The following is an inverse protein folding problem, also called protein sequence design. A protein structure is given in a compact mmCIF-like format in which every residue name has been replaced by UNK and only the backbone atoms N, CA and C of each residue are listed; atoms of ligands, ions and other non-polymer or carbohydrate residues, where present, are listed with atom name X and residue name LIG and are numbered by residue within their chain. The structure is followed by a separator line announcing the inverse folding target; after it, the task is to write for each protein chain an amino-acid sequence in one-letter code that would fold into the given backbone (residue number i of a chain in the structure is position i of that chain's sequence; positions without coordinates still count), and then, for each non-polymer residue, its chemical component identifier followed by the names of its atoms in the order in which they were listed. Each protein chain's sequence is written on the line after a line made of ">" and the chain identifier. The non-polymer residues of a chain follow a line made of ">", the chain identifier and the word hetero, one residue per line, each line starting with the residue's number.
data_IF_188393711588
#
_entry.id   IF_188393711588
#
_cell.length_a   1.000
_cell.length_b   1.000
_cell.length_c   1.000
_cell.angle_alpha   90.00
_cell.angle_beta   90.00
_cell.angle_gamma   90.00
#
_symmetry.space_group_name_H-M   'P 1'
#
loop_
_entity.id
_entity.type
_entity.pdbx_description
1 polymer ?
#
# COMPACT_ATOMS: atom_id res chain seq x y z
N UNK A 1 -3.89 -8.67 14.76
CA UNK A 1 -3.44 -8.90 13.39
C UNK A 1 -4.32 -8.26 12.31
N UNK A 2 -3.46 -7.07 11.69
CA UNK A 2 -4.66 -6.73 10.47
C UNK A 2 -3.73 -6.25 8.93
N UNK A 3 -4.73 -7.34 8.31
CA UNK A 3 -4.02 -7.32 6.82
C UNK A 3 -5.08 -6.58 5.95
N UNK A 4 -3.91 -5.56 5.50
CA UNK A 4 -4.50 -4.02 4.48
C UNK A 4 -4.39 -4.45 3.29
N UNK A 5 -5.03 -3.91 2.28
CA UNK A 5 -4.70 -4.16 1.04
C UNK A 5 -4.80 -2.60 0.71
N UNK A 6 -3.78 -1.79 0.18
CA UNK A 6 -3.61 -0.70 -0.10
C UNK A 6 -4.17 -0.31 -1.80
N UNK A 7 -5.26 0.23 -1.84
CA UNK A 7 -5.23 0.45 -3.10
C UNK A 7 -5.43 1.67 -3.90
N UNK A 8 -4.59 2.19 -4.62
CA UNK A 8 -4.45 3.71 -4.95
C UNK A 8 -2.78 4.31 -5.52
N UNK A 9 -2.84 4.47 -6.30
CA UNK A 9 -1.23 5.01 -7.09
C UNK A 9 -0.15 5.51 -6.15
N UNK A 10 -0.61 5.95 -5.04
CA UNK A 10 0.24 6.83 -4.22
C UNK A 10 1.27 6.18 -3.48
N UNK A 11 2.16 5.85 -3.79
CA UNK A 11 3.18 5.14 -3.38
C UNK A 11 4.06 5.92 -1.85
N UNK A 12 4.01 6.93 -1.94
CA UNK A 12 4.45 7.52 -0.51
C UNK A 12 3.74 7.43 0.84
N UNK A 13 2.19 6.80 0.17
CA UNK A 13 1.41 6.46 1.34
C UNK A 13 1.76 5.16 2.32
N UNK A 14 2.16 4.05 1.37
CA UNK A 14 2.68 2.99 1.60
C UNK A 14 3.77 2.97 2.75
N UNK A 15 4.67 3.21 1.86
CA UNK A 15 5.71 3.41 2.91
C UNK A 15 5.53 4.18 4.10
N UNK A 16 4.77 4.85 4.27
CA UNK A 16 4.91 6.24 5.20
C UNK A 16 4.44 5.14 6.61
N UNK A 17 3.00 4.99 6.12
CA UNK A 17 1.96 3.98 7.35
C UNK A 17 3.02 2.68 7.21
N UNK A 18 3.63 2.01 6.44
CA UNK A 18 4.71 0.62 6.83
C UNK A 18 5.86 1.16 7.76
N UNK A 19 6.27 2.95 7.45
CA UNK A 19 7.67 2.61 8.75
C UNK A 19 6.62 3.52 9.68
N UNK A 20 5.91 3.91 9.91
CA UNK A 20 4.89 4.55 10.94
C UNK A 20 4.44 3.43 12.10
N UNK A 21 4.30 2.05 11.51
CA UNK A 21 3.60 1.12 12.35
C UNK A 21 5.29 0.47 13.16
N UNK A 22 6.07 0.83 12.16
CA UNK A 22 7.14 0.11 12.76
C UNK A 22 7.79 1.08 13.64
N UNK A 23 7.82 2.27 13.70
CA UNK A 23 8.12 3.36 14.94
C UNK A 23 7.25 2.95 16.07
N UNK A 24 6.06 2.67 15.82
CA UNK A 24 4.98 1.99 17.06
C UNK A 24 5.61 0.76 17.84
N UNK A 25 6.74 0.02 17.39
CA UNK A 25 6.99 -0.94 17.31
C UNK A 25 6.50 -2.24 17.23
N UNK A 26 5.29 -2.17 15.68
CA UNK A 26 5.00 -3.33 15.77
C UNK A 26 5.81 -4.21 14.34
N UNK A 27 5.41 -5.31 14.46
CA UNK A 27 6.17 -6.20 13.16
C UNK A 27 5.31 -5.76 11.92
N UNK A 28 6.27 -5.25 11.04
CA UNK A 28 5.12 -5.10 9.67
C UNK A 28 5.61 -5.81 8.36
N UNK A 29 5.24 -5.98 7.66
CA UNK A 29 5.86 -6.67 6.44
C UNK A 29 4.93 -6.23 4.82
N UNK A 30 5.55 -5.72 4.62
CA UNK A 30 5.00 -5.27 2.66
C UNK A 30 5.12 -5.67 1.83
N UNK A 31 4.35 -5.94 1.20
CA UNK A 31 4.09 -7.21 0.03
C UNK A 31 3.85 -5.97 -1.54
N UNK A 32 4.72 -6.24 -2.31
CA UNK A 32 4.56 -5.90 -3.56
C UNK A 32 4.07 -6.68 -4.48
N UNK A 33 2.51 -6.71 -5.04
CA UNK A 33 2.10 -7.19 -5.60
C UNK A 33 1.59 -6.61 -7.16
N UNK A 34 2.56 -5.86 -7.79
CA UNK A 34 2.58 -5.52 -8.88
C UNK A 34 3.90 -6.27 -9.97
N UNK A 35 3.55 -7.06 -10.41
CA UNK A 35 4.24 -8.21 -11.09
C UNK A 35 4.36 -7.88 -12.24
N UNK A 36 5.90 -7.32 -12.26
CA UNK A 36 6.20 -6.65 -13.47
C UNK A 36 6.71 -5.26 -13.88
N UNK A 37 6.05 -4.42 -12.85
CA UNK A 37 6.09 -3.18 -12.50
C UNK A 37 7.18 -2.82 -11.44
N UNK A 38 7.29 -3.70 -10.73
CA UNK A 38 8.26 -3.62 -9.00
C UNK A 38 8.45 -1.90 -8.65
N UNK A 39 7.70 -1.33 -8.16
CA UNK A 39 8.45 -0.10 -7.48
C UNK A 39 8.45 0.45 -6.25
N UNK A 40 7.84 -0.54 -5.32
CA UNK A 40 8.03 -0.44 -3.63
C UNK A 40 9.62 -0.55 -2.68
N UNK A 41 10.26 -1.49 -3.64
CA UNK A 41 11.81 -1.43 -3.38
C UNK A 41 12.43 -0.41 -3.62
N UNK A 42 12.18 0.35 -4.49
CA UNK A 42 12.88 1.61 -5.53
C UNK A 42 12.25 2.74 -4.14
N UNK A 43 11.60 2.92 -3.66
CA UNK A 43 11.13 4.03 -2.77
C UNK A 43 11.45 3.73 -1.00
N UNK A 44 11.62 2.27 -1.06
CA UNK A 44 12.50 1.97 0.25
C UNK A 44 13.69 2.05 0.37
N UNK A 45 13.85 2.15 -1.28
CA UNK A 45 15.96 1.99 -1.23
C UNK A 45 16.70 1.23 -0.69
N UNK A 46 15.85 -0.34 -1.20
CA UNK A 46 16.05 -1.69 -0.87
C UNK A 46 16.54 -2.61 -2.33
N UNK A 47 16.53 -2.03 -3.16
CA UNK A 47 16.64 -2.37 -4.79
C UNK A 47 17.53 -3.40 -4.97
N UNK A 48 18.54 -2.93 -4.13
CA UNK A 48 20.34 -3.54 -4.30
C UNK A 48 20.27 -4.94 -3.64
N UNK A 49 19.46 -4.85 -2.75
CA UNK A 49 19.43 -6.06 -1.54
C UNK A 49 18.50 -7.40 -2.16
N UNK A 50 17.72 -7.32 -3.05
CA UNK A 50 17.22 -8.53 -3.61
C UNK A 50 17.39 -9.67 -4.45
N UNK A 51 17.83 -10.64 -3.70
CA UNK A 51 17.98 -12.11 -4.09
C UNK A 51 16.99 -12.64 -4.68
N UNK A 52 15.80 -13.05 -3.58
CA UNK A 52 14.48 -13.54 -4.00
C UNK A 52 13.49 -12.47 -4.63
N UNK A 53 12.37 -13.01 -4.65
CA UNK A 53 11.08 -11.82 -4.85
C UNK A 53 9.98 -13.16 -4.79
N UNK A 54 8.52 -12.45 -4.50
CA UNK A 54 7.03 -13.12 -4.39
C UNK A 54 6.92 -14.57 -4.91
N UNK A 55 7.21 -14.38 -6.26
CA UNK A 55 7.04 -15.64 -7.47
C UNK A 55 8.67 -16.73 -6.80
N UNK A 56 9.25 -16.61 -6.26
CA UNK A 56 10.43 -17.38 -6.64
C UNK A 56 9.80 -18.29 -4.80
N UNK A 57 9.15 -17.80 -3.87
CA UNK A 57 8.68 -18.10 -2.41
C UNK A 57 7.38 -19.15 -3.14
N UNK A 58 6.54 -18.81 -4.10
CA UNK A 58 5.23 -19.73 -4.55
C UNK A 58 6.20 -20.35 -5.60
N UNK A 59 6.84 -19.97 -6.28
CA UNK A 59 7.21 -21.54 -6.57
C UNK A 59 8.01 -22.11 -6.14
N UNK A 60 8.19 -22.22 -4.64
CA UNK A 60 8.88 -23.21 -3.66
C UNK A 60 10.67 -23.15 -4.06
N UNK A 61 11.05 -21.88 -4.79
CA UNK A 61 12.93 -21.81 -4.71
C UNK A 61 13.32 -21.34 -4.17
N UNK A 62 12.43 -20.81 -2.96
CA UNK A 62 13.15 -20.17 -1.47
C UNK A 62 12.06 -20.35 -0.69
N UNK A 63 12.56 -19.93 0.76
CA UNK A 63 11.90 -20.11 2.00
C UNK A 63 11.35 -18.75 2.46
N UNK A 64 9.69 -17.87 2.32
CA UNK A 64 9.60 -16.74 2.51
C UNK A 64 10.54 -15.93 3.84
N UNK A 65 11.04 -16.69 4.65
CA UNK A 65 12.01 -15.94 4.96
C UNK A 65 13.44 -15.64 4.22
N UNK A 66 13.79 -15.72 3.17
CA UNK A 66 14.82 -16.05 2.26
C UNK A 66 14.65 -14.72 1.56
N UNK A 67 13.38 -14.77 0.80
CA UNK A 67 12.96 -13.42 0.59
C UNK A 67 12.27 -12.23 0.85
N UNK A 68 12.04 -12.43 2.44
CA UNK A 68 12.06 -11.05 2.82
C UNK A 68 13.42 -9.83 3.29
N UNK A 69 13.31 -8.77 2.99
CA UNK A 69 14.29 -7.97 3.09
C UNK A 69 13.96 -6.86 3.72
N UNK A 70 14.82 -6.78 5.41
CA UNK A 70 14.86 -6.02 6.21
C UNK A 70 15.24 -4.79 5.93
N UNK A 71 14.64 -3.79 6.72
CA UNK A 71 14.46 -2.36 6.57
C UNK A 71 15.92 -1.77 6.86
N UNK A 72 16.76 -0.92 6.56
CA UNK A 72 18.17 -0.30 6.65
C UNK A 72 17.76 0.26 8.12
N UNK A 73 16.85 1.07 8.73
CA UNK A 73 16.64 1.97 9.97
C UNK A 73 15.84 1.07 10.59
N UNK A 74 14.63 0.59 10.18
CA UNK A 74 13.64 0.01 10.82
C UNK A 74 13.31 -1.37 11.01
N UNK A 75 14.04 -2.32 12.10
CA UNK A 75 14.95 -3.74 11.53
C UNK A 75 13.23 -4.87 11.85
N UNK A 76 11.67 -4.12 12.44
CA UNK A 76 10.57 -4.72 12.36
C UNK A 76 9.93 -4.34 11.34
N UNK A 77 10.47 -3.84 9.81
CA UNK A 77 9.66 -3.61 9.10
C UNK A 77 10.42 -4.23 7.62
N UNK A 78 9.90 -5.11 7.22
CA UNK A 78 10.40 -6.20 5.59
C UNK A 78 9.21 -6.17 4.49
N UNK A 79 9.97 -5.84 3.27
CA UNK A 79 9.69 -5.93 2.49
C UNK A 79 9.67 -7.37 1.46
N UNK A 80 8.66 -7.84 1.02
CA UNK A 80 8.77 -9.08 0.29
C UNK A 80 8.16 -8.30 -1.22
N UNK A 81 9.68 -7.96 -2.03
CA UNK A 81 9.24 -7.54 -3.20
C UNK A 81 8.58 -8.58 -4.42
N UNK A 82 8.19 -7.77 -5.49
CA UNK A 82 7.70 -8.56 -6.31
C UNK A 82 8.50 -8.98 -7.26
N UNK A 83 8.23 -9.13 -8.62
CA UNK A 83 9.28 -9.98 -10.07
C UNK A 83 9.07 -8.76 -11.16
N UNK A 84 10.08 -8.72 -11.48
CA UNK A 84 10.10 -7.58 -12.54
C UNK A 84 9.98 -8.48 -13.82
N UNK A 85 10.14 -9.71 -13.99
CA UNK A 85 10.37 -9.87 -15.28
C UNK A 85 9.41 -11.18 -15.52
N UNK A 86 8.22 -11.04 -14.69
CA UNK A 86 7.64 -12.88 -14.62
C UNK A 86 5.91 -12.08 -15.22
N UNK A 87 5.01 -12.91 -16.03
CA UNK A 87 3.30 -12.76 -16.06
C UNK A 87 2.86 -12.36 -14.90
N UNK A 88 1.80 -11.17 -15.29
CA UNK A 88 0.79 -11.07 -13.85
C UNK A 88 0.31 -12.00 -13.12
N UNK A 89 0.03 -13.50 -13.90
CA UNK A 89 -0.66 -14.53 -13.85
C UNK A 89 0.39 -15.48 -12.97
N UNK A 90 1.65 -14.92 -13.04
CA UNK A 90 2.75 -16.07 -12.17
C UNK A 90 2.03 -16.58 -10.59
N UNK A 91 1.02 -15.74 -9.78
CA UNK A 91 1.23 -15.95 -8.92
C UNK A 91 -1.06 -15.83 -8.82
N UNK A 92 -1.26 -16.97 -8.17
CA UNK A 92 -2.95 -17.35 -7.72
C UNK A 92 -3.38 -16.29 -6.80
N UNK A 93 -4.51 -16.23 -6.50
CA UNK A 93 -4.90 -15.46 -5.19
C UNK A 93 -4.84 -16.55 -3.94
N UNK A 94 -5.47 -17.97 -4.50
CA UNK A 94 -5.17 -18.90 -3.11
C UNK A 94 -3.82 -19.25 -2.81
N UNK A 95 -2.13 -18.97 -3.54
CA UNK A 95 -1.17 -18.81 -3.62
C UNK A 95 -0.73 -17.86 -2.75
N UNK A 96 -1.48 -16.57 -2.80
CA UNK A 96 -1.37 -15.37 -1.58
C UNK A 96 -2.38 -15.74 -0.66
N UNK A 97 -3.57 -16.10 -0.61
CA UNK A 97 -3.54 -16.96 0.89
C UNK A 97 -2.75 -17.58 1.67
N UNK A 98 -2.16 -18.53 1.39
CA UNK A 98 -1.06 -19.71 1.79
C UNK A 98 -0.09 -18.74 2.22
N UNK A 99 0.45 -17.77 1.49
CA UNK A 99 1.96 -16.70 2.00
C UNK A 99 1.10 -16.04 2.93
N UNK A 100 0.10 -15.53 3.03
CA UNK A 100 -0.32 -14.24 4.11
C UNK A 100 -0.18 -15.06 5.35
N UNK A 101 -1.04 -16.21 5.15
CA UNK A 101 -0.93 -17.32 6.27
C UNK A 101 0.01 -17.94 7.50
N UNK A 102 1.03 -18.42 6.20
CA UNK A 102 2.39 -17.59 7.10
C UNK A 102 2.86 -16.52 7.49
N UNK A 103 2.33 -15.51 7.02
CA UNK A 103 3.32 -14.64 7.73
C UNK A 103 2.84 -14.35 8.69
N UNK A 104 1.27 -14.35 9.06
CA UNK A 104 0.40 -13.69 10.20
C UNK A 104 0.80 -14.72 11.60
N UNK A 105 1.77 -15.53 11.69
CA UNK A 105 2.34 -15.94 12.66
C UNK A 105 3.32 -14.86 13.24
N UNK A 106 4.23 -14.40 12.58
CA UNK A 106 5.48 -13.28 12.39
C UNK A 106 4.99 -12.28 12.28
N UNK A 107 4.69 -11.66 12.05
CA UNK A 107 3.79 -9.78 11.81
C UNK A 107 2.47 -9.74 12.17
N UNK A 108 2.68 -8.52 12.79
CA UNK A 108 1.57 -7.64 13.64
C UNK A 108 0.41 -7.15 11.86
N UNK A 109 1.00 -6.76 11.32
CA UNK A 109 0.54 -5.97 10.25
C UNK A 109 1.54 -6.61 9.25
N UNK A 110 0.34 -6.90 8.35
CA UNK A 110 0.70 -7.36 6.41
C UNK A 110 -0.08 -6.52 5.87
N UNK A 111 0.99 -5.55 4.78
CA UNK A 111 0.46 -4.63 3.73
C UNK A 111 0.44 -5.27 2.24
N UNK A 112 -0.36 -5.28 1.77
CA UNK A 112 -0.31 -5.69 0.60
C UNK A 112 -0.36 -4.23 -0.54
N UNK A 113 0.48 -4.35 -1.46
CA UNK A 113 0.48 -3.10 -2.42
C UNK A 113 0.30 -3.64 -3.40
N UNK A 114 -1.55 -2.99 -3.94
CA UNK A 114 -2.18 -3.53 -4.74
C UNK A 114 -2.30 -2.21 -6.01
N UNK A 115 -1.27 -3.10 -7.33
CA UNK A 115 -1.22 -2.40 -8.38
C UNK A 115 -2.46 -1.15 -9.04
N UNK A 116 -2.26 -0.49 -9.66
CA UNK A 116 -3.43 0.56 -10.10
C UNK A 116 -4.16 -0.77 -11.42
N UNK A 117 -5.41 -0.71 -11.52
CA UNK A 117 -6.43 -1.50 -11.81
C UNK A 117 -7.44 -2.56 -11.40
N UNK A 118 -7.53 -4.10 -12.42
CA UNK A 118 -8.73 -4.72 -11.50
C UNK A 118 -8.18 -5.69 -11.88
N UNK A 119 -7.12 -5.87 -12.32
CA UNK A 119 -6.67 -7.25 -12.78
C UNK A 119 -6.14 -8.25 -11.72
N UNK A 120 -5.25 -8.63 -12.24
CA UNK A 120 -4.72 -10.26 -11.24
C UNK A 120 -4.16 -9.96 -10.01
N UNK A 121 -2.97 -8.65 -10.16
CA UNK A 121 -2.53 -7.71 -9.20
C UNK A 121 -3.96 -7.81 -7.68
N UNK A 122 -4.84 -6.96 -8.22
CA UNK A 122 -6.22 -6.53 -7.66
C UNK A 122 -6.58 -8.12 -6.64
N UNK A 123 -6.66 -8.79 -8.09
CA UNK A 123 -7.17 -10.45 -7.18
C UNK A 123 -6.97 -10.96 -6.14
N UNK A 124 -4.95 -10.88 -5.90
CA UNK A 124 -4.45 -11.17 -5.33
C UNK A 124 -4.03 -10.97 -4.12
N UNK A 125 -4.10 -8.99 -4.21
CA UNK A 125 -4.13 -8.27 -3.02
C UNK A 125 -5.48 -8.40 -2.54
N UNK A 126 -6.59 -8.55 -2.58
CA UNK A 126 -7.84 -8.90 -1.99
C UNK A 126 -8.70 -10.67 -1.38
N UNK A 127 -7.94 -11.22 -2.25
CA UNK A 127 -7.99 -12.64 -1.71
C UNK A 127 -7.91 -12.94 -0.15
N UNK A 128 -6.64 -12.23 0.11
CA UNK A 128 -5.94 -12.78 1.38
C UNK A 128 -6.27 -11.27 2.77
N UNK A 129 -6.82 -10.24 2.08
CA UNK A 129 -6.70 -9.01 3.48
C UNK A 129 -8.25 -9.10 4.26
N UNK A 130 -8.31 -8.71 5.41
CA UNK A 130 -9.26 -8.30 5.82
C UNK A 130 -9.81 -6.99 6.07
N UNK A 131 -9.22 -5.97 5.18
CA UNK A 131 -9.36 -4.51 5.11
C UNK A 131 -8.72 -4.03 3.98
N UNK A 132 -8.83 -3.27 3.57
CA UNK A 132 -9.25 -2.29 2.21
C UNK A 132 -8.72 -0.64 2.92
N UNK A 133 -7.55 -0.23 1.93
CA UNK A 133 -7.69 1.60 1.95
C UNK A 133 -7.41 1.83 1.43
N UNK A 134 -8.53 2.44 0.80
CA UNK A 134 -8.42 3.40 -0.66
C UNK A 134 -7.72 4.66 -0.27
N UNK A 135 -6.94 4.77 -1.24
CA UNK A 135 -6.46 5.84 -1.20
C UNK A 135 -6.67 7.19 -2.66
N UNK A 136 -7.32 7.92 -2.48
CA UNK A 136 -7.68 8.65 -3.79
C UNK A 136 -7.23 10.32 -3.56
N UNK A 137 -7.14 11.07 -4.90
CA UNK A 137 -7.17 12.54 -4.36
C UNK A 137 -8.36 13.19 -4.65
N UNK A 138 -8.66 14.26 -4.68
CA UNK A 138 -9.92 15.35 -4.01
C UNK A 138 -10.10 15.65 -6.02
N UNK A 139 -9.91 14.92 -6.35
CA UNK A 139 -10.26 15.30 -8.07
C UNK A 139 -10.92 14.54 -8.99
N UNK A 140 -11.83 15.08 -9.68
CA UNK A 140 -13.63 13.97 -10.19
C UNK A 140 -12.60 12.56 -10.69
N UNK A 141 -11.85 12.83 -11.89
CA UNK A 141 -10.95 11.29 -12.30
C UNK A 141 -10.99 10.51 -11.02
N UNK A 142 -10.04 10.70 -10.29
CA UNK A 142 -9.54 10.02 -9.28
C UNK A 142 -10.87 9.41 -8.25
N UNK A 143 -11.64 10.36 -7.93
CA UNK A 143 -12.55 10.19 -7.09
C UNK A 143 -13.40 8.69 -8.00
N UNK A 144 -14.13 9.07 -9.61
CA UNK A 144 -14.73 8.11 -10.21
C UNK A 144 -14.06 6.69 -10.14
N UNK A 145 -12.37 6.43 -10.59
CA UNK A 145 -11.47 5.65 -10.24
C UNK A 145 -12.04 4.65 -9.18
N UNK A 146 -12.33 5.54 -7.56
CA UNK A 146 -11.81 4.89 -6.24
C UNK A 146 -13.69 4.79 -6.20
N UNK A 147 -14.19 5.23 -6.45
CA UNK A 147 -16.07 4.71 -6.48
C UNK A 147 -15.63 3.58 -7.44
N UNK A 148 -15.40 3.26 -8.35
CA UNK A 148 -14.81 1.62 -8.97
C UNK A 148 -14.17 1.14 -8.03
N UNK A 149 -13.70 0.98 -7.55
CA UNK A 149 -13.21 0.57 -6.63
C UNK A 149 -13.71 -0.35 -5.27
N UNK A 150 -14.09 0.98 -4.60
CA UNK A 150 -14.99 0.53 -3.77
C UNK A 150 -16.38 -0.47 -3.99
N UNK A 151 -17.08 0.15 -5.66
CA UNK A 151 -17.84 -0.99 -5.69
C UNK A 151 -17.69 -2.87 -6.09
N UNK A 152 -16.26 -2.28 -6.48
CA UNK A 152 -15.44 -4.20 -6.66
C UNK A 152 -14.73 -5.01 -4.76
N UNK A 153 -14.48 -3.74 -4.12
CA UNK A 153 -14.20 -4.56 -3.04
C UNK A 153 -15.39 -4.94 -2.28
N UNK A 154 -16.39 -4.42 -2.31
CA UNK A 154 -17.84 -4.44 -1.89
C UNK A 154 -17.91 -5.82 -2.33
N UNK A 155 -17.87 -5.86 -3.63
CA UNK A 155 -18.58 -7.26 -4.85
C UNK A 155 -17.66 -8.45 -4.10
N UNK A 156 -16.41 -8.47 -3.86
CA UNK A 156 -15.76 -9.03 -2.97
C UNK A 156 -16.24 -9.38 -1.82
N UNK A 157 -16.87 -9.19 -0.97
CA UNK A 157 -17.33 -9.04 0.14
C UNK A 157 -16.56 -8.89 1.54
N UNK A 158 -15.44 -7.58 1.02
CA UNK A 158 -14.19 -6.94 1.95
C UNK A 158 -15.38 -6.31 2.76
N UNK A 159 -15.29 -6.65 4.35
CA UNK A 159 -15.95 -6.41 5.41
C UNK A 159 -15.55 -4.71 6.05
N UNK A 160 -14.09 -4.80 5.91
CA UNK A 160 -14.48 -3.15 6.02
C UNK A 160 -13.10 -2.25 4.80
N UNK A 161 -13.60 -1.27 4.35
CA UNK A 161 -13.11 -0.55 3.44
C UNK A 161 -13.03 1.05 4.09
N UNK A 162 -11.99 1.17 4.50
CA UNK A 162 -11.47 2.54 4.46
C UNK A 162 -10.80 3.62 3.52
N UNK A 163 -10.82 5.03 3.56
CA UNK A 163 -10.13 6.21 2.88
C UNK A 163 -9.42 7.01 3.50
N UNK A 164 -8.67 7.36 2.63
CA UNK A 164 -7.82 8.60 2.96
C UNK A 164 -7.46 9.24 2.06
N UNK A 165 -7.70 10.77 1.95
CA UNK A 165 -7.62 11.43 1.24
C UNK A 165 -6.62 12.06 0.71
N UNK A 166 -5.56 12.07 -0.34
CA UNK A 166 -4.08 12.06 -0.21
C UNK A 166 -4.29 13.64 -0.91
N UNK A 167 -2.97 13.88 -1.08
CA UNK A 167 -2.41 15.58 -1.98
C UNK A 167 -3.45 16.79 -1.60
N UNK A 168 -4.47 17.16 -0.48
CA UNK A 168 -5.49 18.06 -0.35
C UNK A 168 -4.41 19.68 -0.43
N UNK A 169 -5.05 20.11 -0.95
CA UNK A 169 -4.43 21.48 -1.57
C UNK A 169 -5.71 22.26 -0.88
N UNK A 170 -5.22 22.74 0.57
CA UNK A 170 -6.13 23.65 1.79
C UNK A 170 -6.72 25.11 0.99
N UNK A 171 -5.45 25.77 -0.13
CA UNK A 171 -6.09 27.13 -0.96
C UNK A 171 -6.90 26.79 -2.26
N UNK A 172 -6.77 25.41 -2.49
CA UNK A 172 -7.77 25.02 -3.80
C UNK A 172 -9.32 24.93 -3.03
N UNK A 173 -9.07 24.30 -2.16
CA UNK A 173 -10.51 23.78 -1.56
C UNK A 173 -11.18 25.28 -0.61
N UNK A 174 -10.18 26.09 -0.48
CA UNK A 174 -10.98 27.30 -0.01
C UNK A 174 -11.20 28.20 -1.24
N UNK A 175 -11.03 27.95 -2.40
CA UNK A 175 -11.67 28.82 -3.59
C UNK A 175 -12.70 28.16 -4.29
N UNK A 176 -12.92 27.01 -3.72
CA UNK A 176 -13.76 26.19 -4.48
C UNK A 176 -13.63 25.45 -5.98
N UNK A 177 -11.86 25.21 -5.99
CA UNK A 177 -11.19 25.27 -7.21
C UNK A 177 -11.12 23.43 -6.84
N UNK A 178 -11.46 22.76 -6.22
CA UNK A 178 -10.85 21.42 -5.38
C UNK A 178 -11.74 20.93 -4.13
N UNK A 179 -12.32 19.70 -4.87
CA UNK A 179 -13.44 19.31 -3.73
C UNK A 179 -12.93 19.23 -2.12
N UNK A 180 -13.49 19.19 -1.09
CA UNK A 180 -13.07 19.16 0.38
C UNK A 180 -13.30 17.50 0.96
N UNK A 181 -12.67 17.22 2.19
CA UNK A 181 -12.68 16.11 2.26
C UNK A 181 -13.96 15.48 2.69
N UNK A 182 -15.40 16.28 2.49
CA UNK A 182 -16.97 15.74 3.08
C UNK A 182 -17.51 15.92 1.71
N UNK A 183 -17.31 15.91 1.05
CA UNK A 183 -17.92 16.18 -0.51
C UNK A 183 -17.38 14.49 -0.98
N UNK A 184 -15.60 14.58 -0.50
CA UNK A 184 -15.05 13.12 -0.94
C UNK A 184 -15.54 12.12 -0.25
N UNK A 185 -15.66 11.66 1.08
CA UNK A 185 -16.16 10.81 1.62
C UNK A 185 -17.15 10.52 1.29
N UNK A 186 -19.00 11.88 1.52
CA UNK A 186 -20.00 11.55 0.88
C UNK A 186 -19.90 10.85 -0.47
N UNK A 187 -19.35 11.42 -1.73
CA UNK A 187 -19.67 10.31 -3.01
C UNK A 187 -19.29 9.22 -3.05
N UNK A 188 -17.97 9.03 -1.92
CA UNK A 188 -17.72 7.57 -1.59
C UNK A 188 -18.51 6.30 -1.04
N UNK A 189 -19.09 6.99 0.13
CA UNK A 189 -20.05 6.23 1.29
C UNK A 189 -19.38 5.65 2.18
N UNK A 190 -18.01 5.86 2.30
CA UNK A 190 -16.69 4.89 3.12
C UNK A 190 -16.01 5.58 4.44
N UNK A 191 -16.01 5.17 5.19
CA UNK A 191 -15.12 5.65 6.39
C UNK A 191 -13.58 6.25 6.06
N UNK A 192 -14.08 7.58 6.13
CA UNK A 192 -12.23 8.47 6.28
C UNK A 192 -11.47 8.13 7.45
N UNK A 193 -10.28 7.81 7.14
CA UNK A 193 -9.85 7.42 8.73
C UNK A 193 -8.44 8.79 8.32
N UNK A 194 -7.79 9.39 7.05
CA UNK A 194 -7.17 10.80 7.26
C UNK A 194 -7.21 11.46 5.78
N UNK A 195 -6.34 12.85 6.24
CA UNK A 195 -6.48 13.48 4.87
C UNK A 195 -4.95 14.01 5.16
N UNK A 196 -4.20 13.79 4.03
CA UNK A 196 -2.71 14.15 3.59
C UNK A 196 -2.54 15.39 2.60
N UNK A 197 -2.34 16.70 3.60
CA UNK A 197 -2.34 17.54 2.68
C UNK A 197 -0.58 17.72 1.60
N UNK A 198 -1.10 18.17 0.11
CA UNK A 198 -0.07 17.88 -0.41
C UNK A 198 1.24 19.33 -0.29
N UNK A 199 2.27 17.87 -0.09
CA UNK A 199 3.54 18.57 0.54
C UNK A 199 4.93 18.36 -0.67
N UNK A 200 5.88 19.12 -0.74
CA UNK A 200 6.65 18.77 -1.79
C UNK A 200 8.04 18.03 -0.49
N UNK A 201 8.29 17.79 -0.03
CA UNK A 201 8.97 17.45 1.16
C UNK A 201 8.38 15.90 0.71
N UNK A 202 7.40 15.30 0.92
CA UNK A 202 7.28 13.90 0.32
C UNK A 202 8.12 13.42 -1.12
N UNK A 203 7.68 14.36 -1.97
CA UNK A 203 8.31 14.68 -3.09
C UNK A 203 9.96 13.83 -3.28
N UNK A 204 10.20 15.03 -2.26
CA UNK A 204 11.85 15.37 -2.22
C UNK A 204 12.93 13.70 -1.23
N UNK A 205 11.80 13.62 -0.09
CA UNK A 205 11.69 12.14 0.43
C UNK A 205 12.04 11.07 -0.14
N UNK A 206 10.90 10.85 -0.80
CA UNK A 206 10.65 9.27 -1.89
C UNK A 206 11.79 9.10 -3.09
N UNK A 207 12.33 10.64 -3.49
CA UNK A 207 13.26 10.49 -4.78
C UNK A 207 14.78 9.97 -3.86
N UNK A 208 15.08 10.41 -2.33
CA UNK A 208 16.00 9.89 -1.46
C UNK A 208 15.96 8.59 -1.26
N UNK A 209 14.36 7.71 -1.26
CA UNK A 209 14.54 6.57 -0.80
C UNK A 209 14.47 6.60 0.97
N UNK A 210 13.28 7.55 1.16
CA UNK A 210 13.91 8.12 2.65
C UNK A 210 12.24 8.31 3.21
N UNK A 211 11.54 7.44 3.76
CA UNK A 211 10.41 7.55 4.21
C UNK A 211 9.69 9.17 5.28
N UNK A 212 9.30 10.08 4.52
CA UNK A 212 8.94 11.19 5.31
C UNK A 212 8.58 10.77 6.92
N UNK A 213 8.08 10.28 6.94
CA UNK A 213 7.57 9.57 8.56
C UNK A 213 8.83 9.59 9.66
N UNK A 214 9.62 8.99 8.77
CA UNK A 214 11.29 8.86 9.56
C UNK A 214 11.85 10.04 10.15
N UNK A 215 11.46 11.37 9.44
CA UNK A 215 11.92 12.50 9.36
C UNK A 215 11.24 13.32 10.87
N UNK A 216 11.87 13.87 11.24
CA UNK A 216 11.66 15.25 12.45
C UNK A 216 10.26 15.94 12.09
N UNK A 217 9.95 15.90 10.81
CA UNK A 217 9.55 17.04 10.05
C UNK A 217 7.89 15.70 9.78
N UNK A 218 6.77 15.02 10.53
CA UNK A 218 5.93 14.35 10.53
C UNK A 218 4.81 14.97 10.10
N UNK A 219 4.72 15.33 8.77
CA UNK A 219 3.26 16.28 8.03
C UNK A 219 1.97 15.38 8.76
N UNK A 220 2.13 13.92 8.84
CA UNK A 220 0.78 13.21 9.09
C UNK A 220 0.06 13.62 11.10
N UNK A 221 -0.92 14.74 11.05
CA UNK A 221 -1.39 14.84 12.18
C UNK A 221 -2.77 14.00 11.09
N UNK A 222 -2.83 12.83 11.94
CA UNK A 222 -4.36 12.23 11.87
C UNK A 222 -4.86 11.89 13.22
#
# INVERSE_FOLDING_TARGET
>A
EILRCLVGSEMCIRDSIGTGLAQLNKKVVMIDTDIGLRNLDVVMGLENRIVYNLVDVVEGKCRIRQALIKDKKYPDLCLLPSAQTRDKDAVTPEQMVELINELREEFDYILLDCPAGIEQGFKNAVAGADRALVVTTPEVSAIRDADRIVGLLEANEMKRIDLIVNRLRVDMVKRGDMMNVDDVTEILAVNLIGAVPDDEQIVISTNRGEPLVGSDLSLIHI
#
